data_IF_169641765048
#
_entry.id   IF_169641765048
#
_cell.length_a   1.000
_cell.length_b   1.000
_cell.length_c   1.000
_cell.angle_alpha   90.00
_cell.angle_beta   90.00
_cell.angle_gamma   90.00
#
_symmetry.space_group_name_H-M   'P 1'
#
loop_
_entity.id
_entity.type
_entity.pdbx_description
1 polymer ?
#
# COMPACT_ATOMS: atom_id res chain seq x y z
N UNK A 1 -31.08 -12.92 26.93
CA UNK A 1 -32.08 -12.11 27.29
C UNK A 1 -31.50 -10.10 27.01
N UNK A 2 -32.04 -9.67 25.71
CA UNK A 2 -31.05 -8.35 25.75
C UNK A 2 -31.41 -7.77 26.84
N UNK A 3 -30.22 -6.84 27.77
CA UNK A 3 -30.68 -6.50 28.57
C UNK A 3 -30.88 -4.54 27.73
N UNK A 4 -32.06 -4.42 28.23
CA UNK A 4 -32.76 -2.72 27.73
C UNK A 4 -31.91 -2.01 28.35
N UNK A 5 -31.85 -0.54 27.57
CA UNK A 5 -31.28 0.44 28.08
C UNK A 5 -32.42 1.15 29.19
N UNK A 6 -31.05 1.72 30.35
CA UNK A 6 -31.81 2.04 31.31
C UNK A 6 -31.36 3.34 31.81
N UNK A 7 -32.59 4.12 32.33
CA UNK A 7 -32.21 5.64 31.94
C UNK A 7 -31.05 6.10 33.03
N UNK A 8 -29.75 6.89 32.52
CA UNK A 8 -28.83 7.04 32.87
C UNK A 8 -27.53 6.41 32.68
N UNK A 9 -27.75 5.22 31.40
CA UNK A 9 -26.88 4.18 30.89
C UNK A 9 -26.18 5.03 30.27
N UNK A 10 -24.58 5.33 30.24
CA UNK A 10 -23.81 6.03 29.82
C UNK A 10 -23.52 4.56 28.12
N UNK A 11 -23.22 5.77 27.37
CA UNK A 11 -22.96 4.97 25.82
C UNK A 11 -21.87 3.69 26.52
N UNK A 12 -21.38 2.71 25.63
CA UNK A 12 -20.56 1.72 25.00
C UNK A 12 -19.03 2.33 24.93
N UNK A 13 -19.40 3.81 24.23
CA UNK A 13 -17.39 3.84 24.05
C UNK A 13 -17.57 4.88 25.37
N UNK A 14 -16.48 4.18 25.29
CA UNK A 14 -15.49 4.90 26.50
C UNK A 14 -14.04 5.29 25.65
N UNK A 15 -13.65 6.54 26.73
CA UNK A 15 -12.42 7.20 25.99
C UNK A 15 -11.23 5.85 26.18
N UNK A 16 -10.51 5.71 25.18
CA UNK A 16 -9.17 4.63 25.13
C UNK A 16 -9.84 3.02 24.58
N UNK A 17 -11.28 2.71 24.59
CA UNK A 17 -11.07 1.82 24.05
C UNK A 17 -10.83 1.28 22.47
N UNK A 18 -10.46 2.34 22.09
CA UNK A 18 -10.02 2.10 20.48
C UNK A 18 -8.78 2.91 21.01
N UNK A 19 -7.82 1.58 20.45
CA UNK A 19 -6.38 2.54 20.54
C UNK A 19 -5.97 3.27 19.43
N UNK A 20 -4.98 3.99 19.60
CA UNK A 20 -4.39 4.47 18.07
C UNK A 20 -4.77 5.37 17.50
N UNK A 21 -5.79 6.30 18.13
CA UNK A 21 -6.82 7.55 17.52
C UNK A 21 -8.01 6.67 16.53
N UNK A 22 -8.14 5.51 16.70
CA UNK A 22 -9.55 4.51 15.65
C UNK A 22 -10.80 4.95 16.45
N UNK A 23 -11.87 4.90 16.11
CA UNK A 23 -13.01 5.57 15.57
C UNK A 23 -13.89 4.63 16.77
N UNK A 24 -14.33 5.32 17.82
CA UNK A 24 -15.26 4.16 18.59
C UNK A 24 -16.93 4.41 17.87
N UNK A 25 -17.54 3.45 17.08
CA UNK A 25 -18.68 2.99 16.66
C UNK A 25 -19.16 2.08 18.24
N UNK A 26 -20.89 3.32 18.63
CA UNK A 26 -21.30 2.57 19.27
C UNK A 26 -22.53 1.64 18.66
N UNK A 27 -23.27 0.86 19.18
CA UNK A 27 -23.79 -0.41 18.48
C UNK A 27 -24.66 -0.87 19.77
N UNK A 28 -26.18 -1.69 19.40
CA UNK A 28 -27.30 -1.06 20.57
C UNK A 28 -26.63 -2.38 21.74
N UNK A 29 -25.87 -3.10 21.70
CA UNK A 29 -25.29 -3.75 23.07
C UNK A 29 -23.96 -3.77 23.07
N UNK A 30 -23.43 -3.03 22.08
CA UNK A 30 -21.42 -3.10 21.99
C UNK A 30 -21.24 -1.96 21.38
N UNK A 31 -19.65 -2.22 21.14
CA UNK A 31 -19.05 -1.08 20.54
C UNK A 31 -18.00 -1.91 19.35
N UNK A 32 -17.51 -1.37 18.18
CA UNK A 32 -16.91 -1.09 17.57
C UNK A 32 -15.81 -0.51 16.80
N UNK A 33 -14.60 -0.75 17.05
CA UNK A 33 -12.87 -0.04 16.74
C UNK A 33 -13.24 0.28 15.31
N UNK A 34 -13.97 1.34 14.34
CA UNK A 34 -13.14 1.43 13.44
C UNK A 34 -11.71 2.32 12.95
N UNK A 35 -11.24 1.02 12.81
CA UNK A 35 -9.24 1.73 12.02
C UNK A 35 -9.47 2.26 10.76
N UNK A 36 -10.13 2.17 9.88
CA UNK A 36 -10.23 2.99 8.59
C UNK A 36 -8.94 3.62 8.21
N UNK A 37 -9.40 4.31 9.42
CA UNK A 37 -8.57 6.23 9.51
C UNK A 37 -7.09 6.14 9.94
N UNK A 38 -6.91 5.12 10.64
CA UNK A 38 -5.58 4.89 11.19
C UNK A 38 -4.46 3.84 10.59
N UNK A 39 -3.38 3.83 10.61
CA UNK A 39 -2.55 2.95 9.75
C UNK A 39 -2.56 1.36 10.48
N UNK A 40 -3.43 1.52 11.50
CA UNK A 40 -3.40 0.21 12.02
C UNK A 40 -4.69 -1.13 11.99
N UNK A 41 -4.95 -1.60 12.54
CA UNK A 41 -5.93 -3.07 12.24
C UNK A 41 -6.21 -3.69 14.02
N UNK A 42 -7.16 -4.90 13.53
CA UNK A 42 -7.53 -5.33 14.72
C UNK A 42 -9.11 -4.85 15.58
N UNK A 43 -9.31 -5.77 16.38
CA UNK A 43 -10.49 -4.89 17.12
C UNK A 43 -10.58 -3.79 18.02
N UNK A 44 -9.68 -3.66 18.14
CA UNK A 44 -9.35 -1.92 18.92
C UNK A 44 -8.41 -1.57 18.30
N UNK A 45 -7.73 -1.88 17.08
CA UNK A 45 -6.89 -0.97 16.40
C UNK A 45 -5.18 -1.07 17.06
N UNK A 46 -5.49 -2.54 17.41
CA UNK A 46 -3.69 -2.47 18.23
C UNK A 46 -2.69 -3.42 17.70
N UNK A 47 -2.84 -3.49 16.30
CA UNK A 47 -2.01 -4.10 15.94
C UNK A 47 -1.31 -3.27 14.35
N UNK A 48 -0.13 -3.27 14.52
CA UNK A 48 0.38 -2.22 12.92
C UNK A 48 0.54 -3.14 12.00
N UNK A 49 -0.01 -2.19 10.73
CA UNK A 49 0.32 -3.21 9.28
C UNK A 49 1.48 -2.65 9.02
N UNK A 50 2.43 -3.55 8.64
CA UNK A 50 3.45 -3.86 8.42
C UNK A 50 4.10 -4.60 7.09
N UNK A 51 5.23 -4.56 6.67
CA UNK A 51 5.91 -5.40 5.69
C UNK A 51 7.24 -5.62 5.68
N UNK A 52 7.63 -6.68 5.99
CA UNK A 52 9.21 -7.20 5.70
C UNK A 52 9.81 -6.77 4.06
N UNK A 53 10.80 -5.99 4.53
CA UNK A 53 11.16 -5.57 3.08
C UNK A 53 12.94 -6.23 2.98
N UNK A 54 13.33 -7.12 1.98
CA UNK A 54 14.22 -8.00 2.18
C UNK A 54 15.04 -7.01 1.31
N UNK A 55 16.01 -7.18 1.22
CA UNK A 55 17.34 -6.42 0.50
C UNK A 55 16.99 -6.93 -1.16
N UNK A 56 17.21 -5.68 -2.12
CA UNK A 56 17.03 -5.96 -3.52
C UNK A 56 15.45 -5.79 -3.90
N UNK A 57 14.44 -5.66 -3.07
CA UNK A 57 13.17 -5.28 -2.90
C UNK A 57 13.20 -3.47 -3.10
N UNK A 58 12.18 -3.10 -4.14
CA UNK A 58 11.39 -1.66 -4.55
C UNK A 58 9.95 -1.56 -3.88
N UNK A 59 9.53 -0.33 -3.26
CA UNK A 59 8.63 0.11 -3.33
C UNK A 59 8.66 1.74 -3.97
N UNK A 60 7.49 1.60 -4.23
CA UNK A 60 6.82 2.91 -5.14
C UNK A 60 5.32 3.76 -5.27
N UNK A 61 4.87 4.81 -5.30
CA UNK A 61 3.98 5.12 -6.07
C UNK A 61 4.34 6.29 -7.11
N UNK A 62 4.36 5.38 -8.37
CA UNK A 62 5.01 5.92 -9.83
C UNK A 62 4.50 7.08 -10.58
N UNK A 63 2.97 7.11 -9.84
CA UNK A 63 2.19 8.71 -10.27
C UNK A 63 1.17 8.44 -9.04
N UNK A 64 0.57 9.40 -8.33
CA UNK A 64 -0.25 10.03 -7.62
C UNK A 64 -1.17 10.16 -8.80
N UNK A 65 -2.11 10.24 -8.11
CA UNK A 65 -3.38 10.61 -8.86
C UNK A 65 -3.42 12.38 -8.43
N UNK A 66 -3.88 13.44 -9.18
CA UNK A 66 -3.73 15.02 -9.29
C UNK A 66 -4.77 15.17 -7.61
N UNK A 67 -5.96 14.57 -7.86
CA UNK A 67 -7.15 14.66 -6.42
C UNK A 67 -6.34 14.27 -5.70
N UNK A 68 -5.53 13.21 -5.16
CA UNK A 68 -5.01 12.96 -3.84
C UNK A 68 -3.30 12.78 -3.48
N UNK A 69 -3.09 14.21 -4.04
CA UNK A 69 -1.84 14.56 -3.11
C UNK A 69 -1.45 15.02 -1.96
N UNK A 70 -0.98 14.91 -1.24
CA UNK A 70 -0.89 14.91 -0.06
C UNK A 70 0.19 15.96 0.33
N UNK A 71 0.59 16.62 1.55
CA UNK A 71 1.41 17.48 2.13
C UNK A 71 2.01 17.22 3.46
N UNK A 72 1.19 15.58 4.22
CA UNK A 72 1.86 15.22 4.91
C UNK A 72 1.84 13.85 4.91
N UNK A 73 2.79 13.23 5.58
CA UNK A 73 3.32 11.76 5.27
C UNK A 73 3.71 11.29 7.19
N UNK A 74 3.74 9.76 7.01
CA UNK A 74 4.25 9.36 7.92
C UNK A 74 4.85 8.04 7.57
N UNK A 75 6.03 7.48 7.97
CA UNK A 75 6.50 6.00 7.43
C UNK A 75 7.53 5.87 8.75
N UNK A 76 7.03 4.78 9.52
CA UNK A 76 7.57 3.90 10.69
C UNK A 76 8.46 2.90 10.24
N UNK A 77 9.63 2.82 10.34
CA UNK A 77 11.16 2.23 9.82
C UNK A 77 11.43 1.97 10.89
N UNK A 78 12.26 0.19 10.84
CA UNK A 78 12.84 -0.43 11.68
C UNK A 78 13.98 -1.48 10.94
N UNK A 79 15.36 -0.63 11.17
CA UNK A 79 16.38 -1.65 10.21
C UNK A 79 17.78 -1.58 11.22
N UNK A 80 18.43 -2.54 10.65
CA UNK A 80 19.73 -2.35 10.76
C UNK A 80 21.07 -1.77 9.33
N UNK A 81 19.98 -1.35 8.81
CA UNK A 81 20.51 -0.97 7.23
C UNK A 81 21.24 0.35 7.32
N UNK A 82 22.67 1.00 7.02
CA UNK A 82 22.94 2.29 6.66
C UNK A 82 23.33 2.90 5.39
N UNK A 83 23.26 3.93 5.22
CA UNK A 83 23.66 4.38 3.66
C UNK A 83 22.65 3.96 2.44
N UNK A 84 21.27 4.35 2.63
CA UNK A 84 20.41 4.17 1.78
C UNK A 84 19.16 5.19 1.69
N UNK A 85 18.52 5.28 0.53
CA UNK A 85 17.60 6.70 0.53
C UNK A 85 16.61 5.62 0.70
N UNK A 86 15.43 6.78 2.02
CA UNK A 86 14.33 6.48 2.67
C UNK A 86 13.13 6.75 1.50
N UNK A 87 13.53 8.08 1.31
CA UNK A 87 12.33 8.65 0.67
C UNK A 87 12.95 9.25 -0.76
N UNK A 88 12.59 8.77 -2.04
CA UNK A 88 12.69 9.73 -2.66
C UNK A 88 11.72 10.20 -3.46
N UNK A 89 11.27 11.83 -4.02
CA UNK A 89 10.09 12.01 -4.63
C UNK A 89 10.52 13.23 -5.54
N UNK A 90 10.24 12.99 -7.02
CA UNK A 90 9.96 14.26 -7.97
C UNK A 90 9.23 14.76 -8.59
N UNK A 91 8.88 15.57 -9.20
CA UNK A 91 8.07 16.32 -10.07
C UNK A 91 8.17 15.36 -11.23
N UNK A 92 6.95 15.07 -11.58
CA UNK A 92 7.51 14.09 -13.21
C UNK A 92 7.47 15.51 -14.52
N UNK A 93 7.05 16.43 -14.22
CA UNK A 93 6.95 17.84 -15.30
C UNK A 93 7.61 18.95 -14.81
N UNK A 94 8.55 19.19 -13.69
CA UNK A 94 9.71 19.68 -13.51
C UNK A 94 10.81 19.06 -12.82
N UNK A 95 12.30 19.74 -12.60
CA UNK A 95 12.89 19.59 -12.00
C UNK A 95 12.98 19.31 -10.63
N UNK A 96 11.61 19.52 -10.13
CA UNK A 96 11.53 19.23 -8.42
C UNK A 96 12.15 18.27 -7.81
N UNK A 97 13.14 17.74 -6.64
CA UNK A 97 13.43 16.83 -6.19
C UNK A 97 13.59 17.07 -4.69
N UNK A 98 13.20 15.66 -4.28
CA UNK A 98 13.20 15.27 -2.55
C UNK A 98 13.38 13.99 -2.15
N UNK A 99 14.47 14.37 -1.28
CA UNK A 99 14.89 13.45 -1.15
C UNK A 99 15.29 12.87 0.54
N UNK A 100 14.98 11.56 1.11
CA UNK A 100 15.40 11.73 2.74
C UNK A 100 16.44 10.26 2.58
N UNK A 101 17.41 10.40 3.28
CA UNK A 101 17.91 9.73 3.17
C UNK A 101 18.92 9.17 4.61
N UNK A 102 19.10 8.30 4.58
CA UNK A 102 20.17 7.45 6.13
C UNK A 102 21.72 7.77 5.31
N UNK A 103 22.40 8.27 6.13
CA UNK A 103 23.59 8.44 6.20
C UNK A 103 24.11 7.48 6.43
N UNK A 104 25.78 7.14 5.60
CA UNK A 104 27.24 6.18 6.46
C UNK A 104 27.14 6.02 8.08
N UNK A 105 26.64 7.26 8.53
CA UNK A 105 26.71 7.16 10.13
C UNK A 105 25.00 6.98 10.84
N UNK A 106 24.05 6.32 10.19
CA UNK A 106 22.69 5.55 10.56
C UNK A 106 22.26 7.33 10.94
N UNK A 107 22.42 8.42 10.64
CA UNK A 107 21.65 9.66 10.96
C UNK A 107 20.69 10.11 9.39
N UNK A 108 19.53 10.63 9.91
CA UNK A 108 18.83 11.13 8.65
C UNK A 108 19.34 12.61 8.26
N UNK A 109 19.14 12.41 6.60
CA UNK A 109 19.62 14.08 5.93
C UNK A 109 18.10 14.18 4.94
N UNK A 110 17.66 15.05 5.07
CA UNK A 110 17.25 15.78 4.12
C UNK A 110 17.66 16.03 3.00
N UNK A 111 17.34 16.84 1.92
CA UNK A 111 17.66 17.49 0.51
C UNK A 111 16.87 17.95 -0.01
N UNK A 112 16.26 18.75 -0.56
CA UNK A 112 15.38 19.49 -1.28
C UNK A 112 15.89 20.65 -2.38
N UNK A 113 15.11 20.06 -3.83
CA UNK A 113 15.53 20.95 -4.53
C UNK A 113 14.46 21.63 -5.49
N UNK A 114 14.38 22.33 -5.34
CA UNK A 114 12.75 23.28 -6.12
C UNK A 114 12.79 22.84 -7.87
N UNK A 115 13.53 22.76 -8.63
CA UNK A 115 13.60 23.08 -10.03
C UNK A 115 14.36 24.14 -10.04
N UNK A 116 14.82 25.68 -9.20
CA UNK A 116 15.53 26.69 -9.75
C UNK A 116 16.60 26.60 -9.10
N UNK A 117 16.20 27.40 -8.03
CA UNK A 117 17.27 27.82 -6.68
C UNK A 117 17.19 27.74 -5.48
N UNK A 118 15.95 27.12 -5.54
CA UNK A 118 15.78 26.61 -3.62
C UNK A 118 16.70 25.49 -3.54
N UNK A 119 17.87 25.17 -2.28
CA UNK A 119 18.22 24.10 -2.31
C UNK A 119 18.77 24.29 -1.06
N UNK A 120 18.13 23.40 0.02
CA UNK A 120 17.97 22.91 1.22
C UNK A 120 18.30 21.78 1.67
N UNK A 121 19.56 21.61 2.67
CA UNK A 121 19.79 20.24 3.08
C UNK A 121 19.87 20.65 4.29
N UNK A 122 19.36 19.55 5.54
CA UNK A 122 19.52 19.54 6.74
C UNK A 122 19.72 17.57 7.20
N UNK A 123 20.33 17.97 8.59
CA UNK A 123 20.87 16.38 9.01
C UNK A 123 20.26 16.66 10.37
N UNK A 124 19.47 15.50 10.78
CA UNK A 124 19.46 15.06 12.17
C UNK A 124 20.33 14.43 12.97
N UNK A 125 20.68 15.24 14.05
CA UNK A 125 21.75 14.52 14.46
C UNK A 125 21.65 13.47 15.72
N UNK A 126 20.47 13.54 16.18
CA UNK A 126 19.91 13.28 17.29
C UNK A 126 19.38 11.68 17.07
N UNK A 127 19.01 11.39 16.30
CA UNK A 127 18.25 9.78 15.85
C UNK A 127 19.06 8.99 15.09
N UNK A 128 19.26 8.30 15.37
CA UNK A 128 19.69 7.14 14.47
C UNK A 128 18.81 6.27 14.23
N UNK A 129 18.89 5.31 12.58
CA UNK A 129 17.96 4.64 12.35
C UNK A 129 18.74 3.20 11.57
N UNK A 130 19.98 2.87 11.86
CA UNK A 130 20.38 1.80 12.25
C UNK A 130 20.74 0.50 13.07
N UNK A 131 20.07 1.00 14.22
CA UNK A 131 19.56 0.78 15.50
C UNK A 131 19.11 -0.51 15.51
N UNK A 132 17.97 -1.22 14.68
CA UNK A 132 16.97 -1.96 14.85
C UNK A 132 15.93 -1.42 15.84
N UNK A 133 15.74 -0.20 15.99
CA UNK A 133 14.82 0.31 17.20
C UNK A 133 13.55 0.62 16.20
N UNK A 134 12.32 1.07 16.72
CA UNK A 134 11.63 1.54 15.55
C UNK A 134 11.61 2.86 15.48
N UNK A 135 12.13 3.89 14.92
CA UNK A 135 12.00 4.84 14.01
C UNK A 135 10.12 5.29 13.76
N UNK A 136 9.24 6.31 14.48
CA UNK A 136 8.32 6.84 13.14
C UNK A 136 9.05 8.42 12.94
N UNK A 137 8.71 8.58 11.80
CA UNK A 137 9.00 9.60 11.05
C UNK A 137 7.21 10.17 10.29
N UNK A 138 7.65 11.41 10.36
CA UNK A 138 6.07 12.18 10.00
C UNK A 138 6.91 13.65 9.59
N UNK A 139 6.44 13.34 8.08
CA UNK A 139 7.19 15.26 7.77
C UNK A 139 5.44 15.64 6.87
N UNK A 140 5.39 17.23 7.16
CA UNK A 140 4.56 17.89 6.48
C UNK A 140 5.60 19.50 6.11
N UNK A 141 4.88 19.77 4.76
CA UNK A 141 4.94 20.11 3.99
C UNK A 141 4.11 21.89 4.03
N UNK A 142 3.97 22.72 5.12
CA UNK A 142 3.14 23.56 5.09
C UNK A 142 3.84 24.72 4.03
N UNK A 143 3.15 26.18 3.99
CA UNK A 143 2.64 26.83 2.79
C UNK A 143 4.34 27.70 3.29
N UNK A 144 4.40 27.90 4.86
CA UNK A 144 5.59 28.53 4.97
C UNK A 144 6.60 27.91 5.65
N UNK A 145 6.89 26.80 5.71
CA UNK A 145 7.63 25.71 6.52
C UNK A 145 7.58 24.51 6.31
N UNK A 146 8.78 23.59 5.91
CA UNK A 146 8.58 22.48 5.88
C UNK A 146 8.92 21.71 7.66
N UNK A 147 8.04 20.71 8.41
CA UNK A 147 8.64 20.57 9.50
C UNK A 147 8.69 18.57 9.04
N UNK A 148 9.98 18.04 9.96
CA UNK A 148 10.04 16.32 10.54
C UNK A 148 9.94 16.25 11.65
N UNK A 149 8.84 15.15 11.88
CA UNK A 149 9.56 14.89 12.94
C UNK A 149 9.91 13.97 13.17
N UNK A 150 10.63 12.90 14.42
CA UNK A 150 11.13 11.88 14.58
C UNK A 150 10.61 12.03 16.09
N UNK A 151 9.71 10.67 16.13
CA UNK A 151 9.34 10.01 17.10
C UNK A 151 8.51 10.94 18.06
N UNK A 152 7.72 12.00 16.90
CA UNK A 152 6.67 12.82 17.36
C UNK A 152 7.26 14.38 18.40
N UNK A 153 8.84 14.22 17.91
CA UNK A 153 9.67 15.40 18.75
C UNK A 153 10.15 15.90 17.11
N UNK A 154 9.75 17.36 16.98
CA UNK A 154 10.09 18.14 15.81
C UNK A 154 11.89 18.34 15.81
N UNK A 155 12.67 17.49 15.19
CA UNK A 155 13.66 17.12 14.49
C UNK A 155 14.60 18.62 13.25
N UNK A 156 13.89 18.52 12.36
CA UNK A 156 14.26 19.36 11.17
C UNK A 156 13.03 20.34 10.78
N UNK A 157 13.62 21.77 11.06
CA UNK A 157 12.42 22.66 10.88
C UNK A 157 12.89 23.30 9.48
N UNK A 158 12.57 23.76 8.13
CA UNK A 158 13.25 24.36 7.37
C UNK A 158 12.03 25.76 6.91
N UNK A 159 12.30 27.03 7.11
CA UNK A 159 11.42 28.16 6.78
C UNK A 159 10.99 28.38 5.64
N UNK A 160 10.44 28.93 4.90
CA UNK A 160 10.70 29.50 3.42
C UNK A 160 9.38 28.62 2.58
N UNK A 161 8.73 29.25 1.49
CA UNK A 161 7.63 28.64 0.39
C UNK A 161 7.87 27.60 -0.06
N UNK A 162 6.72 26.31 0.72
CA UNK A 162 6.75 24.82 -0.07
C UNK A 162 5.57 24.49 -0.45
N UNK A 163 4.91 25.60 -1.32
CA UNK A 163 3.90 25.51 -1.82
C UNK A 163 4.23 24.27 -3.68
N UNK A 164 5.58 24.07 -3.82
CA UNK A 164 5.80 23.40 -4.55
C UNK A 164 5.82 21.88 -4.58
N UNK A 165 5.94 21.50 -2.82
CA UNK A 165 5.95 19.94 -2.76
C UNK A 165 4.67 19.23 -3.08
N UNK A 166 3.61 19.57 -3.67
CA UNK A 166 2.18 19.22 -4.08
C UNK A 166 2.25 19.14 -5.66
N UNK A 167 3.61 19.48 -6.20
CA UNK A 167 3.97 18.67 -7.24
C UNK A 167 4.63 17.88 -7.76
N UNK A 168 4.69 17.37 -6.43
CA UNK A 168 5.73 15.76 -6.46
C UNK A 168 4.86 14.48 -6.23
N UNK A 169 5.46 13.93 -7.42
CA UNK A 169 3.99 13.06 -8.01
C UNK A 169 4.38 11.83 -8.38
N UNK A 170 5.96 11.55 -8.23
CA UNK A 170 6.53 10.10 -8.10
C UNK A 170 6.97 10.00 -7.13
N UNK A 171 6.97 8.76 -6.52
CA UNK A 171 7.79 8.39 -4.97
C UNK A 171 8.19 6.98 -5.13
N UNK A 172 9.38 7.29 -4.77
CA UNK A 172 10.15 5.58 -4.23
C UNK A 172 10.32 5.88 -2.80
N UNK A 173 9.81 4.76 -1.98
CA UNK A 173 9.96 4.19 -1.08
C UNK A 173 11.38 3.26 -0.89
N UNK A 174 12.17 3.66 0.12
CA UNK A 174 13.54 2.49 -0.15
C UNK A 174 13.90 2.80 -1.14
N UNK A 175 15.46 2.86 -1.21
CA UNK A 175 16.12 1.79 -2.63
C UNK A 175 16.48 0.08 -2.17
N UNK A 176 16.98 -0.19 -3.09
CA UNK A 176 17.94 -1.84 -2.81
C UNK A 176 18.82 -2.12 -1.63
N UNK A 177 19.00 -1.08 -0.91
CA UNK A 177 20.24 -1.27 -0.27
C UNK A 177 19.52 -2.06 0.89
N UNK A 178 18.45 -1.39 1.63
CA UNK A 178 17.28 -1.66 2.58
C UNK A 178 16.97 -2.53 3.03
N UNK A 179 17.01 -3.47 4.11
CA UNK A 179 16.14 -4.38 4.36
C UNK A 179 16.19 -3.87 5.71
N UNK A 180 14.69 -4.68 6.29
CA UNK A 180 13.95 -4.11 7.31
C UNK A 180 12.60 -4.31 7.36
N UNK A 181 12.11 -3.74 8.47
CA UNK A 181 10.85 -3.04 8.72
C UNK A 181 10.17 -1.97 8.24
N UNK A 182 8.94 -2.21 7.16
CA UNK A 182 8.09 -0.73 7.16
C UNK A 182 7.14 -0.55 7.86
N UNK A 183 6.39 0.00 8.97
CA UNK A 183 5.08 0.26 9.26
C UNK A 183 4.42 1.81 9.12
N UNK A 184 3.26 1.75 9.48
CA UNK A 184 2.62 3.15 9.29
C UNK A 184 2.59 4.45 8.25
N UNK A 185 3.14 3.57 7.26
CA UNK A 185 3.39 4.22 6.14
C UNK A 185 1.50 4.39 5.41
N UNK A 186 1.97 5.95 5.67
CA UNK A 186 0.55 7.18 5.84
C UNK A 186 0.82 8.31 4.49
N UNK A 187 -0.26 8.66 3.79
CA UNK A 187 0.31 9.56 2.53
C UNK A 187 -1.45 10.04 2.56
N UNK A 188 -1.21 11.56 3.26
CA UNK A 188 -2.76 11.98 3.46
C UNK A 188 -3.33 11.42 4.30
N UNK A 189 -4.75 11.51 4.01
CA UNK A 189 -5.52 10.20 4.52
C UNK A 189 -5.70 8.77 4.07
N UNK A 190 -4.51 8.36 3.18
CA UNK A 190 -4.79 7.27 2.68
C UNK A 190 -3.14 6.36 3.34
N UNK A 191 -3.37 4.94 3.37
CA UNK A 191 -2.70 3.92 4.33
C UNK A 191 -2.11 2.58 3.03
N UNK A 192 -0.95 3.35 2.05
CA UNK A 192 -0.87 2.04 1.71
C UNK A 192 -0.66 1.16 1.54
N UNK A 193 -0.05 0.57 2.88
CA UNK A 193 0.45 -1.23 3.23
C UNK A 193 -0.94 -1.76 3.93
N UNK A 194 -2.31 -0.87 4.18
CA UNK A 194 -3.58 -1.62 3.92
C UNK A 194 -4.47 -1.56 3.15
N UNK A 195 -4.45 -0.81 1.82
CA UNK A 195 -4.95 -1.04 0.55
C UNK A 195 -4.18 -0.59 -1.08
N UNK A 196 -2.90 -1.61 -0.44
CA UNK A 196 -2.09 -1.29 -1.82
C UNK A 196 -2.79 -1.04 -3.34
N UNK A 197 -3.90 -1.47 -3.42
CA UNK A 197 -4.27 -1.22 -5.21
C UNK A 197 -5.16 0.34 -5.30
N UNK A 198 -5.86 0.05 -4.07
CA UNK A 198 -6.56 1.97 -4.32
C UNK A 198 -5.46 2.88 -4.06
N UNK A 199 -4.16 2.59 -3.54
CA UNK A 199 -3.58 3.69 -3.25
C UNK A 199 -2.31 4.06 -4.46
N UNK A 200 -2.06 2.76 -5.37
CA UNK A 200 -1.31 2.80 -6.39
C UNK A 200 0.02 2.54 -5.79
N UNK A 201 -0.21 1.71 -4.63
CA UNK A 201 1.31 1.14 -4.27
C UNK A 201 1.63 -0.27 -4.79
N UNK A 202 3.01 0.07 -5.90
CA UNK A 202 3.70 -0.94 -6.66
C UNK A 202 5.06 -1.58 -5.95
N UNK A 203 4.79 -2.61 -5.75
CA UNK A 203 6.13 -2.97 -4.85
C UNK A 203 6.66 -4.34 -5.97
N UNK A 204 8.24 -4.22 -5.52
CA UNK A 204 9.05 -5.58 -6.35
C UNK A 204 9.74 -5.90 -5.49
N UNK A 205 10.03 -7.56 -5.48
CA UNK A 205 10.65 -8.53 -4.65
C UNK A 205 10.12 -9.12 -4.04
N UNK A 206 10.70 -9.87 -2.75
CA UNK A 206 10.10 -11.14 -2.33
C UNK A 206 9.55 -10.64 -0.81
N UNK A 207 8.61 -9.47 -0.61
CA UNK A 207 8.42 -8.45 0.08
C UNK A 207 6.75 -9.45 0.73
N UNK A 208 7.24 -9.76 2.23
CA UNK A 208 6.52 -10.30 3.14
C UNK A 208 5.40 -9.20 4.03
N UNK A 209 3.85 -9.07 3.24
CA UNK A 209 2.94 -8.41 4.92
C UNK A 209 2.85 -9.12 5.86
N UNK A 210 3.05 -8.63 7.28
CA UNK A 210 2.31 -9.00 8.50
C UNK A 210 3.42 -9.78 9.15
N UNK A 211 5.11 -9.75 8.77
CA UNK A 211 5.96 -10.42 9.07
C UNK A 211 6.58 -9.86 9.57
N UNK A 212 6.51 -8.22 10.07
CA UNK A 212 7.50 -7.59 10.95
C UNK A 212 7.55 -8.03 12.40
N UNK A 213 8.50 -8.12 13.03
CA UNK A 213 9.18 -8.72 14.44
C UNK A 213 8.61 -8.04 15.11
N UNK A 214 7.67 -7.05 15.04
CA UNK A 214 6.72 -6.82 16.22
C UNK A 214 5.28 -6.94 16.43
N UNK A 215 4.93 -7.65 14.98
CA UNK A 215 3.95 -9.04 15.38
C UNK A 215 3.97 -9.57 16.55
N UNK A 216 3.25 -8.74 17.77
CA UNK A 216 2.99 -9.95 19.02
C UNK A 216 3.09 -11.35 18.40
N UNK A 217 3.48 -12.02 19.38
CA UNK A 217 3.90 -13.90 18.95
C UNK A 217 2.52 -14.30 20.09
N UNK A 218 1.51 -13.81 19.27
CA UNK A 218 0.17 -14.41 19.91
C UNK A 218 0.25 -15.43 19.37
N UNK A 219 0.44 -16.06 18.36
CA UNK A 219 0.72 -17.46 17.69
C UNK A 219 1.84 -18.27 18.12
N UNK A 220 2.44 -18.21 19.52
CA UNK A 220 3.34 -19.16 19.77
C UNK A 220 3.31 -19.23 21.44
N UNK A 221 2.21 -18.26 22.10
CA UNK A 221 2.08 -18.45 23.03
C UNK A 221 0.69 -19.00 23.69
N UNK A 222 -0.38 -19.23 22.63
CA UNK A 222 -1.41 -20.35 23.02
C UNK A 222 -1.95 -21.57 23.29
N UNK A 223 -0.35 -21.99 23.33
CA UNK A 223 -0.21 -23.45 23.22
C UNK A 223 0.40 -24.37 24.75
N UNK A 224 0.61 -23.76 25.50
CA UNK A 224 1.21 -24.05 26.81
C UNK A 224 0.50 -23.25 27.95
N UNK A 225 -1.26 -23.63 28.04
CA UNK A 225 -1.95 -23.88 29.62
C UNK A 225 -1.54 -25.49 30.10
N UNK A 226 -0.95 -25.01 30.89
CA UNK A 226 -0.75 -26.44 32.03
C UNK A 226 -1.36 -27.44 31.80
N UNK A 227 -0.44 -28.93 31.88
CA UNK A 227 -0.50 -30.18 32.23
C UNK A 227 0.80 -30.50 32.88
N UNK A 228 0.65 -30.97 34.15
CA UNK A 228 1.26 -30.94 35.23
C UNK A 228 2.32 -32.80 34.91
N UNK A 229 3.52 -32.15 35.99
CA UNK A 229 4.42 -33.07 35.76
C UNK A 229 4.73 -34.35 36.65
N UNK A 230 4.93 -35.19 35.57
CA UNK A 230 5.33 -36.46 36.56
C UNK A 230 6.30 -37.55 35.52
N UNK A 231 7.23 -37.77 35.44
CA UNK A 231 8.10 -39.28 35.78
C UNK A 231 8.19 -39.45 34.04
N UNK A 232 9.39 -39.06 33.89
CA UNK A 232 10.43 -40.23 32.91
C UNK A 232 10.56 -42.11 32.71
N UNK A 233 9.85 -41.97 31.61
CA UNK A 233 11.08 -43.56 31.78
C UNK A 233 11.00 -44.04 30.11
N UNK A 234 12.39 -44.05 30.07
CA UNK A 234 13.46 -44.58 28.64
C UNK A 234 12.85 -44.84 27.37
N UNK A 235 13.33 -44.83 26.15
CA UNK A 235 13.09 -45.01 25.20
C UNK A 235 12.83 -45.83 24.15
N UNK A 236 11.76 -45.99 23.83
CA UNK A 236 11.47 -47.07 22.23
C UNK A 236 11.15 -45.95 21.06
N UNK A 237 12.18 -46.32 19.94
CA UNK A 237 11.89 -45.71 18.55
C UNK A 237 11.25 -46.88 18.16
N UNK A 238 9.95 -46.53 17.36
CA UNK A 238 9.36 -47.32 16.65
C UNK A 238 9.03 -46.38 15.24
N UNK A 239 10.37 -46.54 14.36
CA UNK A 239 10.49 -46.54 12.85
C UNK A 239 9.10 -46.69 12.34
N UNK A 240 8.27 -45.86 12.08
CA UNK A 240 6.97 -46.72 11.30
C UNK A 240 7.56 -46.11 9.61
N UNK A 241 7.64 -47.18 9.20
CA UNK A 241 7.89 -47.34 7.59
C UNK A 241 6.65 -46.91 6.86
N UNK A 242 6.05 -46.28 6.43
CA UNK A 242 5.04 -45.92 5.48
C UNK A 242 5.63 -46.05 4.18
N UNK A 243 4.87 -47.96 4.42
CA UNK A 243 4.69 -48.38 2.69
C UNK A 243 3.93 -47.71 1.48
N UNK A 244 4.13 -46.58 0.86
CA UNK A 244 3.42 -45.93 -0.16
C UNK A 244 3.06 -46.85 -1.13
N UNK A 245 2.30 -47.68 -1.12
CA UNK A 245 1.96 -48.33 -2.41
C UNK A 245 1.29 -47.57 -3.23
N UNK A 246 2.40 -46.94 -4.48
CA UNK A 246 2.15 -45.81 -4.79
C UNK A 246 1.42 -46.99 -6.22
N UNK A 247 0.30 -47.01 -6.60
CA UNK A 247 0.15 -47.70 -8.06
C UNK A 247 -0.14 -46.59 -9.01
N UNK A 248 1.45 -46.74 -9.78
CA UNK A 248 1.86 -45.88 -10.81
C UNK A 248 1.13 -46.03 -12.60
N UNK A 249 -0.38 -46.14 -12.47
CA UNK A 249 -0.53 -46.46 -13.85
C UNK A 249 -2.13 -45.39 -14.25
N UNK A 250 -2.30 -44.70 -13.38
CA UNK A 250 -3.43 -43.95 -13.29
C UNK A 250 -3.32 -42.29 -13.60
N UNK A 251 -2.51 -41.59 -13.16
CA UNK A 251 -1.63 -40.20 -13.48
C UNK A 251 -1.33 -39.73 -14.66
N UNK A 252 -0.62 -40.46 -15.79
CA UNK A 252 -0.44 -40.51 -16.45
C UNK A 252 -1.49 -40.44 -18.59
N UNK A 253 -2.70 -41.22 -17.61
CA UNK A 253 -4.00 -41.28 -18.72
C UNK A 253 -4.76 -39.85 -18.31
N UNK A 254 -4.73 -39.61 -17.15
CA UNK A 254 -5.67 -38.31 -16.77
C UNK A 254 -4.91 -36.92 -17.37
N UNK A 255 -3.81 -37.00 -17.07
CA UNK A 255 -2.47 -36.03 -17.76
C UNK A 255 -3.23 -36.03 -19.23
N UNK A 256 -3.05 -36.89 -19.73
CA UNK A 256 -3.18 -37.09 -21.67
C UNK A 256 -4.87 -36.31 -21.88
N UNK A 257 -5.47 -37.00 -21.14
CA UNK A 257 -6.89 -36.18 -21.38
C UNK A 257 -7.02 -34.59 -20.98
N UNK A 258 -6.78 -34.26 -19.89
CA UNK A 258 -6.40 -32.84 -19.90
C UNK A 258 -5.54 -31.79 -21.02
N UNK A 259 -4.57 -32.52 -21.46
CA UNK A 259 -3.89 -32.15 -22.59
C UNK A 259 -4.46 -32.14 -24.18
N UNK A 260 -5.49 -32.86 -23.96
CA UNK A 260 -6.05 -32.99 -25.44
C UNK A 260 -7.55 -32.27 -25.61
N UNK A 261 -8.07 -31.81 -23.63
CA UNK A 261 -9.16 -30.92 -23.78
C UNK A 261 -8.71 -29.66 -23.98
N UNK A 262 -7.28 -29.36 -23.73
CA UNK A 262 -6.99 -28.00 -23.72
C UNK A 262 -6.32 -27.76 -24.65
N UNK A 263 -5.92 -28.39 -25.80
CA UNK A 263 -5.76 -28.29 -27.45
C UNK A 263 -7.19 -28.22 -27.88
N UNK A 264 -7.90 -28.77 -27.77
CA UNK A 264 -9.44 -28.79 -28.71
C UNK A 264 -9.89 -27.17 -28.28
N UNK A 265 -9.70 -26.87 -26.79
CA UNK A 265 -10.30 -25.63 -26.80
C UNK A 265 -9.55 -24.39 -27.82
N UNK A 266 -7.98 -24.69 -27.45
CA UNK A 266 -7.74 -23.48 -28.27
C UNK A 266 -7.90 -23.51 -29.63
N UNK A 267 -8.29 -24.66 -30.13
CA UNK A 267 -8.56 -24.81 -31.74
C UNK A 267 -9.47 -24.42 -31.95
N UNK A 268 -10.26 -24.32 -31.04
CA UNK A 268 -11.93 -24.15 -31.42
C UNK A 268 -11.75 -22.27 -30.97
N UNK A 269 -11.21 -21.84 -30.03
CA UNK A 269 -10.45 -20.52 -30.04
C UNK A 269 -10.04 -19.91 -30.69
N UNK A 270 -9.44 -20.12 -31.81
CA UNK A 270 -8.29 -20.45 -33.07
C UNK A 270 -9.46 -19.74 -34.26
N UNK A 271 -10.42 -21.09 -34.17
CA UNK A 271 -11.24 -21.19 -35.20
C UNK A 271 -12.22 -20.21 -35.22
N UNK A 272 -13.02 -19.52 -34.22
CA UNK A 272 -13.42 -18.42 -33.56
C UNK A 272 -12.93 -17.29 -34.09
N UNK A 273 -11.69 -16.98 -33.63
CA UNK A 273 -11.15 -16.22 -33.56
C UNK A 273 -10.99 -15.61 -35.52
N UNK A 274 -10.73 -16.72 -36.07
CA UNK A 274 -10.47 -16.61 -37.80
C UNK A 274 -11.22 -16.07 -38.19
N UNK A 275 -12.96 -16.96 -37.73
CA UNK A 275 -13.88 -16.90 -38.33
C UNK A 275 -15.13 -15.70 -37.80
N UNK A 276 -14.66 -14.76 -37.00
CA UNK A 276 -15.02 -13.62 -36.71
C UNK A 276 -15.46 -12.61 -37.99
N UNK A 277 -16.46 -12.30 -38.53
CA UNK A 277 -16.86 -11.36 -39.45
C UNK A 277 -15.98 -9.94 -38.82
N UNK A 278 -15.32 -9.29 -39.85
CA UNK A 278 -14.72 -8.07 -39.59
C UNK A 278 -15.94 -7.16 -39.56
N UNK A 279 -16.48 -6.79 -37.72
CA UNK A 279 -17.28 -5.95 -37.71
C UNK A 279 -16.93 -4.60 -38.33
N UNK A 280 -17.17 -4.02 -39.27
CA UNK A 280 -16.82 -2.51 -39.47
C UNK A 280 -17.32 -1.92 -38.34
N UNK A 281 -16.32 -1.19 -37.62
CA UNK A 281 -16.37 -0.15 -36.78
C UNK A 281 -16.41 1.10 -37.64
N UNK A 282 -17.79 1.33 -37.27
CA UNK A 282 -18.13 3.18 -37.92
C UNK A 282 -16.87 4.08 -36.67
N UNK A 283 -15.83 4.55 -37.14
CA UNK A 283 -15.38 5.94 -36.61
C UNK A 283 -16.06 6.86 -36.57
N UNK A 284 -17.06 7.31 -35.84
CA UNK A 284 -17.02 8.97 -35.85
C UNK A 284 -16.37 9.77 -35.84
N UNK A 285 -15.84 9.91 -37.59
CA UNK A 285 -14.44 11.20 -37.76
C UNK A 285 -15.50 12.24 -38.34
N UNK A 286 -17.14 12.28 -38.42
CA UNK A 286 -17.59 13.71 -39.05
C UNK A 286 -18.19 14.13 -38.14
N UNK A 287 -17.92 13.93 -36.52
CA UNK A 287 -18.70 15.04 -35.80
C UNK A 287 -18.32 15.89 -34.94
N UNK A 288 -16.82 16.41 -35.58
CA UNK A 288 -16.36 17.61 -35.00
C UNK A 288 -16.08 18.69 -36.19
N UNK A 289 -16.24 18.54 -37.32
CA UNK A 289 -15.58 19.51 -38.22
C UNK A 289 -16.99 20.34 -38.35
N UNK A 290 -18.25 20.68 -37.53
CA UNK A 290 -19.02 21.53 -37.33
C UNK A 290 -18.92 21.90 -36.38
N UNK A 291 -18.26 23.37 -35.59
CA UNK A 291 -19.19 24.06 -35.16
C UNK A 291 -17.80 25.03 -34.84
N UNK A 292 -18.16 26.20 -36.03
CA UNK A 292 -17.54 27.61 -36.10
C UNK A 292 -19.07 28.07 -36.04
N UNK A 293 -18.60 28.84 -35.36
CA UNK A 293 -19.85 30.09 -34.50
C UNK A 293 -20.10 30.94 -35.66
N UNK A 294 -20.94 31.02 -36.83
CA UNK A 294 -21.23 32.18 -37.70
C UNK A 294 -22.43 31.78 -38.86
N UNK A 295 -23.70 32.65 -38.65
CA UNK A 295 -24.20 32.91 -39.34
C UNK A 295 -25.71 32.55 -39.82
N UNK A 296 -26.82 33.04 -39.29
CA UNK A 296 -28.12 33.28 -39.92
C UNK A 296 -28.81 32.30 -40.44
N UNK A 297 -30.38 32.07 -39.79
CA UNK A 297 -31.60 31.46 -40.42
C UNK A 297 -31.40 31.35 -41.72
N UNK A 298 -32.40 30.34 -42.54
CA UNK A 298 -33.66 30.96 -43.46
C UNK A 298 -33.63 29.43 -43.74
N UNK A 299 -34.67 28.63 -44.31
CA UNK A 299 -36.00 27.34 -44.04
C UNK A 299 -36.21 26.94 -45.29
N UNK A 300 -36.60 25.17 -45.61
CA UNK A 300 -37.13 24.37 -46.17
C UNK A 300 -37.33 24.55 -47.42
N UNK A 301 -37.13 23.26 -48.38
CA UNK A 301 -38.47 23.01 -49.04
C UNK A 301 -37.48 21.58 -49.26
N UNK A 302 -38.20 20.64 -49.02
CA UNK A 302 -38.96 19.60 -49.49
C UNK A 302 -38.89 19.14 -51.27
N UNK A 303 -37.96 18.16 -51.80
CA UNK A 303 -38.61 16.79 -52.59
C UNK A 303 -37.43 16.16 -52.96
N UNK A 304 -37.61 14.85 -52.60
CA UNK A 304 -36.82 13.58 -53.69
C UNK A 304 -38.07 12.95 -54.31
N UNK A 305 -37.78 12.75 -55.28
CA UNK A 305 -38.28 11.53 -56.39
C UNK A 305 -37.86 12.27 -57.46
N UNK A 306 -37.54 11.35 -58.53
CA UNK A 306 -37.52 9.92 -58.88
C UNK A 306 -36.61 9.74 -59.80
N UNK A 307 -35.88 8.07 -59.68
CA UNK A 307 -35.63 7.29 -60.50
C UNK A 307 -35.06 7.76 -62.00
N UNK A 308 -33.72 6.92 -62.62
CA UNK A 308 -33.05 5.93 -62.60
C UNK A 308 -31.73 5.73 -62.13
#
# INVERSE_FOLDING_TARGET
MTQGIKVGEHGRCQRGLCFHGGRCIELYDTYECDCTMTPFIGTKCETDVGILVPKGSQLSIPWQHPGHVADCFRIGVQSLSNNYSLIQAKALFADSLFNITVNSKGFLEVSVFDGFFFHHRAVDQNHKLDNDEMVDLKFCAHSDRFVLNVNGEESISLPGNWTFFRQLNSWKFLDKSFHGCIVRLQIGNGFPLKAPSTSRFSYKGDIKFGQCPFDPLIKRAEQTVDEDETDIPSIHIHTIAREGSTRLTLYPIIAFSIASAILLSISIFVCWVRNRPDGVYKTNENLLAYNSPGRSNEPLVINKEYFC
#
